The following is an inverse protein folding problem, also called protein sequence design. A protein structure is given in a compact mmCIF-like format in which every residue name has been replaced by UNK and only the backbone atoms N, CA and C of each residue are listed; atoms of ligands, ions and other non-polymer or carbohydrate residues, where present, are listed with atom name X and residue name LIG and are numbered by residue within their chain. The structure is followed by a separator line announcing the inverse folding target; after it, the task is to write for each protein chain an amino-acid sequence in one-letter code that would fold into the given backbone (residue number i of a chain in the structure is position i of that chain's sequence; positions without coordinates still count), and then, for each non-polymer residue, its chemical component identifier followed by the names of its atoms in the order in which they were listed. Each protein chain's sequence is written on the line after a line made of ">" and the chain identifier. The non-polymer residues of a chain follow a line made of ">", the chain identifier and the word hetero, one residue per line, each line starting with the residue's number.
data_IF_852598308880
#
_entry.id   IF_852598308880
#
_cell.length_a   1.000
_cell.length_b   1.000
_cell.length_c   1.000
_cell.angle_alpha   90.00
_cell.angle_beta   90.00
_cell.angle_gamma   90.00
#
_symmetry.space_group_name_H-M   'P 1'
#
loop_
_entity.id
_entity.type
_entity.pdbx_description
1 polymer ?
#
# COMPACT_ATOMS: atom_id res chain seq x y z
N UNK A 1 -11.35 -9.30 -3.91
CA UNK A 1 -10.39 -7.76 -3.60
C UNK A 1 -10.53 -7.40 -2.41
N UNK A 2 -11.33 -7.44 -1.54
CA UNK A 2 -10.83 -7.02 0.08
C UNK A 2 -9.56 -7.51 0.61
N UNK A 3 -9.51 -8.70 0.63
CA UNK A 3 -8.36 -9.82 1.65
C UNK A 3 -7.02 -9.26 0.78
N UNK A 4 -6.91 -8.86 -0.59
CA UNK A 4 -5.75 -8.56 -1.36
C UNK A 4 -5.87 -6.95 -0.67
N UNK A 5 -6.75 -6.05 -0.96
CA UNK A 5 -6.47 -4.60 -0.62
C UNK A 5 -5.90 -4.43 0.34
N UNK A 6 -6.98 -5.57 1.77
CA UNK A 6 -6.03 -5.35 3.29
C UNK A 6 -4.73 -5.82 3.43
N UNK A 7 -4.20 -6.78 2.81
CA UNK A 7 -2.66 -6.65 2.56
C UNK A 7 -1.48 -5.80 1.88
N UNK A 8 -2.29 -5.51 0.75
CA UNK A 8 -1.77 -3.65 0.11
C UNK A 8 -1.76 -3.20 1.45
N UNK A 9 -2.55 -3.21 2.11
CA UNK A 9 -2.26 -1.55 3.10
C UNK A 9 -1.59 -1.85 4.08
N UNK A 10 -1.38 -3.13 4.31
CA UNK A 10 -0.79 -3.40 5.63
C UNK A 10 0.82 -2.93 5.06
N UNK A 11 1.35 -3.83 4.07
CA UNK A 11 2.79 -3.36 2.87
C UNK A 11 2.53 -1.57 2.77
N UNK A 12 1.99 -0.85 2.20
CA UNK A 12 2.38 0.00 2.18
C UNK A 12 1.65 1.33 2.77
N UNK A 13 0.69 0.97 4.10
CA UNK A 13 0.35 2.11 4.99
C UNK A 13 1.07 1.67 6.25
N UNK A 14 1.74 0.85 6.82
CA UNK A 14 2.14 0.37 7.72
C UNK A 14 1.19 -0.04 9.10
N UNK A 15 -0.14 -0.09 8.63
CA UNK A 15 -1.24 0.30 9.31
C UNK A 15 -1.19 -0.89 10.33
N UNK A 16 -2.12 -1.03 11.46
CA UNK A 16 -2.14 -2.22 12.59
C UNK A 16 -3.17 -3.03 11.92
N UNK A 17 -3.66 -4.18 12.23
CA UNK A 17 -4.71 -5.01 11.87
C UNK A 17 -6.13 -4.08 12.73
N UNK A 18 -5.92 -3.82 13.48
CA UNK A 18 -7.21 -3.14 13.84
C UNK A 18 -7.88 -1.57 13.16
N UNK A 19 -6.66 -1.19 13.27
CA UNK A 19 -6.08 -0.13 12.10
C UNK A 19 -6.81 -0.08 11.26
N UNK A 20 -6.50 -0.81 10.21
CA UNK A 20 -6.93 -1.32 8.54
C UNK A 20 -8.31 -2.52 8.31
N UNK A 21 -8.48 -3.32 9.10
CA UNK A 21 -9.74 -4.22 9.28
C UNK A 21 -10.70 -3.71 10.26
N UNK A 22 -10.51 -2.24 10.76
CA UNK A 22 -11.54 -1.89 10.88
C UNK A 22 -12.43 -0.64 10.38
N UNK A 23 -11.60 -0.09 9.34
CA UNK A 23 -12.07 0.70 8.21
C UNK A 23 -13.25 0.72 7.72
N UNK A 24 -14.25 1.88 8.19
CA UNK A 24 -15.41 2.08 7.67
C UNK A 24 -15.50 3.29 6.41
N UNK A 25 -16.75 2.86 5.51
CA UNK A 25 -16.32 3.91 4.51
C UNK A 25 -16.38 5.44 5.02
N UNK A 26 -16.81 5.82 6.29
CA UNK A 26 -17.08 7.21 6.59
C UNK A 26 -15.59 7.92 6.59
N UNK A 27 -14.78 6.97 7.09
CA UNK A 27 -13.05 6.90 7.62
C UNK A 27 -12.09 6.95 6.23
N UNK A 28 -12.93 7.45 4.96
CA UNK A 28 -12.32 7.57 4.04
C UNK A 28 -12.40 9.14 3.36
N UNK A 29 -11.49 9.70 2.84
CA UNK A 29 -11.18 11.30 2.30
C UNK A 29 -11.31 10.56 0.27
N UNK A 30 -12.04 10.72 -0.11
CA UNK A 30 -11.45 10.98 -1.78
C UNK A 30 -10.94 11.78 -2.10
N UNK A 31 -11.02 13.26 -1.93
CA UNK A 31 -10.32 14.29 -1.91
C UNK A 31 -9.15 14.19 -1.84
N UNK A 32 -8.41 13.57 -0.31
CA UNK A 32 -7.38 13.72 0.02
C UNK A 32 -6.74 12.33 -0.26
N UNK A 33 -7.26 11.28 -0.93
CA UNK A 33 -6.99 9.79 -0.80
C UNK A 33 -6.52 9.24 0.43
N UNK A 34 -7.16 9.54 1.26
CA UNK A 34 -6.81 8.99 2.71
C UNK A 34 -7.38 8.08 3.66
N UNK A 35 -7.25 7.42 4.23
CA UNK A 35 -7.87 6.72 5.45
C UNK A 35 -7.50 7.09 7.02
N UNK A 36 -8.72 7.30 7.36
CA UNK A 36 -8.43 7.71 8.92
C UNK A 36 -8.62 6.92 9.89
N UNK A 37 -7.02 7.19 10.79
CA UNK A 37 -7.10 5.83 11.90
C UNK A 37 -7.08 6.61 13.44
N UNK A 38 -8.55 6.39 13.62
CA UNK A 38 -8.77 7.45 14.76
C UNK A 38 -9.27 6.11 15.92
N UNK A 39 -10.24 5.00 15.30
CA UNK A 39 -10.81 4.41 15.72
C UNK A 39 -10.37 3.11 15.53
N UNK A 40 -9.50 2.24 16.45
CA UNK A 40 -9.13 1.42 15.75
C UNK A 40 -10.16 -0.47 15.95
N UNK A 41 -10.82 -1.15 15.29
CA UNK A 41 -11.15 -2.02 15.89
C UNK A 41 -10.67 -3.18 17.34
N UNK A 42 -11.22 -3.30 18.00
CA UNK A 42 -11.00 -4.19 18.80
C UNK A 42 -11.87 -5.73 19.04
N UNK A 43 -11.10 -6.90 18.80
CA UNK A 43 -11.22 -8.16 18.96
C UNK A 43 -11.42 -8.54 20.62
N UNK A 44 -12.22 -8.78 21.40
CA UNK A 44 -12.56 -8.92 22.96
C UNK A 44 -13.53 -9.77 23.02
N UNK A 45 -13.01 -10.87 23.86
CA UNK A 45 -13.77 -12.13 23.86
C UNK A 45 -14.75 -12.46 22.22
N UNK A 46 -14.00 -12.64 21.57
CA UNK A 46 -14.51 -13.18 20.54
C UNK A 46 -15.81 -12.24 19.49
N UNK A 47 -15.76 -11.07 20.29
CA UNK A 47 -16.30 -9.95 19.55
C UNK A 47 -15.84 -8.61 18.99
N UNK A 48 -16.15 -8.29 17.96
CA UNK A 48 -15.19 -7.01 17.17
C UNK A 48 -16.33 -5.67 17.42
N UNK A 49 -15.37 -4.96 18.54
CA UNK A 49 -15.64 -3.73 18.76
C UNK A 49 -15.58 -2.39 18.00
N UNK A 50 -16.09 -1.60 17.05
CA UNK A 50 -15.87 -0.56 16.55
C UNK A 50 -16.41 1.30 17.41
N UNK A 51 -15.52 1.80 17.84
CA UNK A 51 -16.37 2.95 18.43
C UNK A 51 -16.98 2.82 19.71
N UNK A 52 -16.60 1.10 20.40
CA UNK A 52 -17.27 1.13 21.22
C UNK A 52 -18.79 0.14 21.02
N UNK A 53 -19.25 0.47 19.95
CA UNK A 53 -20.37 -0.33 19.40
C UNK A 53 -19.98 -2.36 18.72
N UNK A 54 -20.48 -2.66 19.02
CA UNK A 54 -20.25 -4.56 18.95
C UNK A 54 -20.85 -4.20 17.31
N UNK A 55 -19.80 -4.97 16.77
CA UNK A 55 -19.85 -5.13 14.77
C UNK A 55 -19.89 -6.42 14.53
N UNK A 56 -20.11 -7.14 15.52
CA UNK A 56 -19.95 -8.89 15.41
C UNK A 56 -21.15 -8.78 14.32
N UNK A 57 -21.32 -9.62 13.34
CA UNK A 57 -22.26 -10.08 12.54
C UNK A 57 -22.67 -11.62 13.59
N UNK A 58 -23.57 -11.45 14.43
CA UNK A 58 -24.25 -12.72 14.98
C UNK A 58 -25.65 -12.45 14.27
N UNK A 59 -25.88 -13.49 13.19
CA UNK A 59 -27.64 -13.79 13.74
C UNK A 59 -27.89 -14.01 14.67
N UNK A 60 -29.00 -13.14 15.24
CA UNK A 60 -29.54 -12.80 16.37
C UNK A 60 -30.35 -14.20 16.51
N UNK A 61 -29.77 -14.93 17.75
CA UNK A 61 -30.52 -16.12 18.10
C UNK A 61 -31.83 -15.84 18.42
N UNK A 62 -33.04 -15.97 18.05
CA UNK A 62 -34.66 -15.41 18.19
C UNK A 62 -34.43 -14.93 19.42
N UNK A 63 -35.45 -14.07 19.68
CA UNK A 63 -35.83 -13.57 21.15
C UNK A 63 -35.87 -15.06 22.34
N UNK A 64 -35.09 -15.24 23.04
CA UNK A 64 -35.07 -16.01 24.29
C UNK A 64 -35.37 -15.12 25.55
N UNK A 65 -36.51 -15.33 26.61
CA UNK A 65 -36.61 -14.27 27.43
C UNK A 65 -35.70 -14.75 28.21
N UNK A 66 -34.42 -13.97 28.28
CA UNK A 66 -33.46 -14.27 29.39
C UNK A 66 -31.64 -13.23 28.84
N UNK A 67 -31.54 -12.34 27.77
CA UNK A 67 -30.56 -11.57 27.38
C UNK A 67 -30.11 -10.97 28.88
N UNK A 68 -29.28 -11.17 29.60
CA UNK A 68 -28.96 -10.38 30.71
C UNK A 68 -28.40 -8.81 30.06
N UNK A 69 -28.68 -7.59 30.63
CA UNK A 69 -27.90 -6.44 30.04
C UNK A 69 -26.77 -6.36 29.88
N UNK A 70 -26.17 -6.08 28.94
CA UNK A 70 -24.61 -6.26 28.60
C UNK A 70 -23.64 -4.93 29.65
N UNK A 71 -22.61 -5.39 30.52
CA UNK A 71 -21.95 -4.44 31.25
C UNK A 71 -21.58 -3.57 30.75
N UNK A 72 -22.03 -1.83 30.35
CA UNK A 72 -21.17 -0.76 30.22
C UNK A 72 -19.58 -1.02 30.29
N UNK A 73 -18.82 -1.72 28.97
CA UNK A 73 -17.75 -1.39 29.02
C UNK A 73 -17.11 -0.19 28.71
N UNK A 74 -16.36 0.07 29.67
CA UNK A 74 -15.87 2.02 29.57
C UNK A 74 -15.19 1.88 28.55
N UNK A 75 -15.79 2.74 27.48
CA UNK A 75 -15.27 3.52 26.14
C UNK A 75 -13.62 3.74 25.91
N UNK A 76 -12.68 3.29 25.92
CA UNK A 76 -11.66 3.51 25.42
C UNK A 76 -11.62 3.14 23.75
N UNK A 77 -12.40 3.81 22.93
CA UNK A 77 -12.29 3.29 21.25
C UNK A 77 -11.27 4.19 20.78
N UNK A 78 -10.44 4.95 21.06
CA UNK A 78 -9.24 5.78 20.35
C UNK A 78 -7.89 5.21 20.72
N UNK A 79 -6.99 4.97 19.69
CA UNK A 79 -5.60 4.58 20.06
C UNK A 79 -5.09 4.99 21.38
N UNK A 80 -4.13 4.71 21.61
CA UNK A 80 -3.22 4.21 22.61
C UNK A 80 -2.70 5.94 23.40
N UNK A 81 -2.90 6.64 21.92
CA UNK A 81 -2.29 7.88 22.67
C UNK A 81 -2.28 8.76 20.98
N UNK A 82 -2.31 10.40 21.32
CA UNK A 82 -2.75 11.12 20.37
C UNK A 82 -2.70 10.74 19.59
N UNK A 83 -1.02 10.65 18.99
CA UNK A 83 0.16 10.40 18.11
C UNK A 83 -0.44 9.08 17.08
N UNK A 84 -1.43 8.44 17.58
CA UNK A 84 -1.69 7.50 16.77
C UNK A 84 -3.03 7.93 15.70
N UNK A 85 -3.61 8.89 16.44
CA UNK A 85 -4.55 9.51 15.68
C UNK A 85 -4.10 10.37 14.30
N UNK A 86 -4.23 9.94 13.07
CA UNK A 86 -3.82 10.19 12.08
C UNK A 86 -4.60 9.71 10.90
N UNK A 87 -4.38 10.82 9.66
CA UNK A 87 -4.67 10.54 8.07
C UNK A 87 -3.63 9.73 7.81
N UNK A 88 -3.88 8.75 6.94
CA UNK A 88 -2.51 7.92 5.96
C UNK A 88 -3.19 8.25 4.66
N UNK A 89 -2.51 9.30 3.54
CA UNK A 89 -2.66 9.47 2.23
C UNK A 89 -2.26 7.47 1.45
N UNK A 90 -3.22 7.34 0.77
CA UNK A 90 -2.94 6.35 0.17
C UNK A 90 -2.09 6.21 -0.99
N UNK A 91 -1.43 5.59 -2.01
CA UNK A 91 -0.51 5.97 -2.96
C UNK A 91 -1.85 5.78 -4.28
N UNK A 92 -1.23 6.53 -5.55
CA UNK A 92 -2.51 6.67 -6.37
C UNK A 92 -3.31 5.80 -6.68
N UNK A 93 -2.93 4.69 -6.78
CA UNK A 93 -2.63 3.26 -7.59
C UNK A 93 -3.72 2.83 -6.52
N UNK A 94 -2.95 2.59 -5.18
CA UNK A 94 -3.90 2.37 -4.01
C UNK A 94 -5.32 2.87 -3.70
N UNK A 95 -5.24 4.46 -3.76
CA UNK A 95 -6.49 4.86 -3.64
C UNK A 95 -7.96 4.35 -4.76
N UNK A 96 -6.90 4.08 -5.63
CA UNK A 96 -8.14 3.82 -7.12
C UNK A 96 -8.64 2.31 -6.76
N UNK A 97 -7.82 1.38 -6.31
CA UNK A 97 -8.17 0.06 -5.87
C UNK A 97 -8.99 -0.17 -4.38
N UNK A 98 -8.97 1.15 -3.78
CA UNK A 98 -10.13 1.47 -2.66
C UNK A 98 -11.37 2.22 -2.75
N UNK A 99 -11.18 2.73 -3.69
CA UNK A 99 -12.42 3.00 -4.30
C UNK A 99 -13.16 2.33 -4.87
N UNK A 100 -12.20 1.46 -5.70
CA UNK A 100 -13.32 0.19 -6.32
C UNK A 100 -13.67 -0.89 -5.17
N UNK A 101 -12.90 -0.97 -3.92
CA UNK A 101 -12.91 -2.14 -3.15
C UNK A 101 -14.79 -0.93 -3.00
N UNK A 102 -14.59 0.30 -2.13
CA UNK A 102 -15.98 0.92 -1.68
C UNK A 102 -16.67 0.89 -2.60
N UNK A 103 -16.49 0.86 -3.47
CA UNK A 103 -17.79 1.14 -5.20
C UNK A 103 -18.43 -0.48 -5.34
N UNK A 104 -17.80 -1.56 -4.60
CA UNK A 104 -18.37 -2.81 -5.19
C UNK A 104 -18.17 -3.78 -3.78
N UNK A 105 -18.40 -3.04 -2.66
CA UNK A 105 -18.46 -3.84 -1.38
C UNK A 105 -19.64 -4.51 -0.62
N UNK A 106 -20.59 -5.49 -0.42
CA UNK A 106 -21.59 -5.74 -0.04
C UNK A 106 -22.52 -4.66 0.77
N UNK A 107 -23.67 -4.61 -0.01
CA UNK A 107 -24.90 -3.69 0.52
C UNK A 107 -24.97 -4.12 2.00
N UNK A 108 -25.09 -2.51 2.84
CA UNK A 108 -25.57 -2.95 4.21
C UNK A 108 -24.10 -3.51 5.23
N UNK A 109 -22.97 -3.38 4.57
CA UNK A 109 -21.47 -3.87 5.52
C UNK A 109 -21.29 -2.09 6.18
N UNK A 110 -21.34 -2.55 7.57
CA UNK A 110 -20.85 -1.33 7.80
C UNK A 110 -19.09 -1.10 8.11
N UNK A 111 -18.78 -2.20 7.89
CA UNK A 111 -16.84 -2.19 7.82
C UNK A 111 -16.53 -2.36 6.07
N UNK A 112 -15.24 -2.21 5.72
CA UNK A 112 -15.09 -2.01 4.51
C UNK A 112 -14.16 -3.70 4.01
N UNK A 113 -13.95 -3.93 4.85
CA UNK A 113 -13.30 -4.85 4.48
C UNK A 113 -13.76 -6.22 5.66
N UNK A 114 -13.97 -7.24 4.39
CA UNK A 114 -15.17 -8.23 4.57
C UNK A 114 -14.86 -9.71 3.94
N UNK A 115 -15.49 -10.91 4.36
CA UNK A 115 -15.40 -11.79 3.72
C UNK A 115 -16.27 -11.65 2.39
N UNK A 116 -16.37 -12.57 1.88
CA UNK A 116 -17.46 -13.12 0.64
C UNK A 116 -18.64 -12.80 1.03
N UNK A 117 -19.03 -13.32 2.08
CA UNK A 117 -20.40 -13.18 2.94
C UNK A 117 -20.70 -11.77 3.28
N UNK A 118 -20.17 -10.58 3.10
CA UNK A 118 -20.14 -9.80 3.99
C UNK A 118 -19.86 -9.42 5.36
N UNK A 119 -19.31 -10.58 5.94
CA UNK A 119 -19.16 -10.09 7.86
C UNK A 119 -17.74 -9.76 7.68
N UNK A 120 -17.31 -9.10 8.84
CA UNK A 120 -16.49 -8.57 9.52
C UNK A 120 -14.97 -9.40 9.46
N UNK A 121 -13.89 -9.32 8.84
CA UNK A 121 -12.96 -10.10 9.54
C UNK A 121 -12.63 -10.19 10.50
N UNK A 122 -12.16 -11.28 11.56
CA UNK A 122 -11.65 -11.67 12.67
C UNK A 122 -10.11 -11.94 12.20
N UNK A 123 -9.05 -11.47 13.10
CA UNK A 123 -7.32 -11.90 12.80
C UNK A 123 -7.23 -13.18 12.49
N UNK A 124 -7.81 -13.84 13.27
CA UNK A 124 -7.41 -15.75 13.50
C UNK A 124 -7.97 -16.47 11.89
N UNK A 125 -9.31 -15.81 11.12
CA UNK A 125 -10.12 -16.02 10.39
C UNK A 125 -9.08 -15.41 8.98
N UNK A 126 -8.80 -14.29 8.78
CA UNK A 126 -8.21 -13.61 8.01
C UNK A 126 -6.68 -14.21 7.25
N UNK A 127 -6.00 -14.84 8.91
CA UNK A 127 -4.63 -15.30 9.02
C UNK A 127 -5.08 -16.26 8.33
N UNK A 128 -5.65 -17.31 8.95
CA UNK A 128 -5.98 -18.85 7.93
C UNK A 128 -6.55 -19.04 7.15
N UNK A 129 -7.91 -18.23 6.58
CA UNK A 129 -7.83 -18.37 5.09
C UNK A 129 -7.47 -17.42 4.27
N UNK A 130 -6.85 -16.30 4.34
CA UNK A 130 -6.41 -15.86 2.92
C UNK A 130 -4.78 -14.97 3.66
N UNK A 131 -4.51 -14.96 4.23
CA UNK A 131 -3.01 -14.73 4.75
C UNK A 131 -1.98 -15.44 4.53
N UNK A 132 -2.20 -16.83 5.39
CA UNK A 132 -0.85 -18.22 5.30
C UNK A 132 -1.27 -18.15 3.44
N UNK A 133 -2.14 -19.42 3.12
CA UNK A 133 -2.78 -19.62 2.09
C UNK A 133 -1.45 -18.84 0.95
N UNK A 134 -1.75 -17.26 1.43
CA UNK A 134 -1.01 -16.36 0.23
C UNK A 134 0.25 -16.20 -0.06
N UNK A 135 0.80 -16.66 1.34
CA UNK A 135 2.42 -16.48 1.50
C UNK A 135 2.93 -17.79 2.16
N UNK A 136 2.54 -18.96 2.47
CA UNK A 136 3.14 -19.90 2.76
C UNK A 136 2.85 -21.16 1.57
N UNK A 137 2.55 -20.52 0.65
CA UNK A 137 1.22 -21.40 -0.56
C UNK A 137 0.43 -22.48 -0.05
N UNK A 138 -0.27 -23.55 -0.44
CA UNK A 138 -1.45 -24.44 -0.38
C UNK A 138 -1.11 -26.04 -1.07
N UNK A 139 -0.88 -26.86 -0.61
CA UNK A 139 0.14 -27.58 -0.59
C UNK A 139 1.55 -27.23 -0.91
N UNK A 140 2.39 -26.60 -0.57
CA UNK A 140 3.63 -25.75 -1.37
C UNK A 140 4.63 -26.74 -1.14
N UNK A 141 4.43 -28.11 -0.56
CA UNK A 141 5.90 -29.42 -0.89
C UNK A 141 5.19 -30.12 -1.84
N UNK A 142 4.07 -30.17 -2.59
CA UNK A 142 3.47 -31.10 -3.44
C UNK A 142 2.78 -30.55 -4.78
N UNK A 143 4.28 -30.45 -5.32
CA UNK A 143 3.60 -29.97 -7.05
C UNK A 143 3.16 -30.81 -7.86
N UNK A 144 2.57 -31.70 -7.72
CA UNK A 144 1.60 -32.59 -8.24
C UNK A 144 0.04 -32.51 -7.56
N UNK A 145 -0.13 -31.64 -6.80
CA UNK A 145 -1.22 -31.28 -6.29
C UNK A 145 -2.19 -30.80 -7.19
N UNK A 146 -3.27 -30.53 -7.59
CA UNK A 146 -4.20 -29.61 -8.17
C UNK A 146 -4.29 -28.01 -7.23
N UNK A 147 -4.15 -27.87 -6.36
CA UNK A 147 -4.52 -26.83 -5.25
C UNK A 147 -2.87 -26.24 -5.36
N UNK A 148 -2.05 -26.91 -6.13
CA UNK A 148 -0.45 -26.37 -5.32
C UNK A 148 -0.50 -24.98 -5.69
N UNK A 149 0.22 -24.00 -4.84
CA UNK A 149 0.60 -22.50 -4.46
C UNK A 149 1.81 -22.82 -4.25
N UNK A 150 2.97 -22.38 -4.41
CA UNK A 150 4.23 -22.48 -4.06
C UNK A 150 4.21 -21.08 -3.09
N UNK A 151 5.20 -21.48 -1.92
CA UNK A 151 5.31 -20.29 -0.89
C UNK A 151 5.79 -19.47 -1.37
N UNK A 152 6.00 -18.04 -1.14
CA UNK A 152 6.69 -16.71 -1.59
C UNK A 152 7.12 -16.51 -0.12
N UNK A 153 6.66 -16.51 0.39
CA UNK A 153 7.62 -15.60 1.93
C UNK A 153 7.40 -16.96 3.03
N UNK A 154 7.72 -17.66 3.51
CA UNK A 154 6.90 -18.66 4.77
C UNK A 154 6.88 -17.89 5.69
N UNK A 155 5.97 -17.79 6.83
CA UNK A 155 6.07 -17.49 8.38
C UNK A 155 5.87 -15.84 7.72
N UNK A 156 5.55 -15.10 6.79
CA UNK A 156 5.38 -13.89 6.98
C UNK A 156 4.16 -13.47 7.78
N UNK A 157 4.26 -12.80 8.28
CA UNK A 157 2.79 -12.29 9.59
C UNK A 157 2.13 -11.29 8.97
N UNK A 158 1.17 -11.07 9.23
CA UNK A 158 1.00 -9.35 8.97
C UNK A 158 1.63 -8.42 10.43
N UNK A 159 2.26 -8.45 11.16
CA UNK A 159 3.16 -7.36 11.61
C UNK A 159 4.31 -7.40 10.65
N UNK A 160 4.52 -8.22 10.28
CA UNK A 160 6.01 -7.80 9.35
C UNK A 160 5.51 -6.73 8.03
N UNK A 161 4.26 -6.78 7.45
CA UNK A 161 3.99 -5.62 6.42
C UNK A 161 4.12 -4.56 7.01
N UNK A 162 4.06 -4.15 8.52
CA UNK A 162 4.55 -2.79 9.20
C UNK A 162 6.31 -2.67 9.10
N UNK A 163 6.68 -3.98 9.32
CA UNK A 163 7.91 -3.68 9.44
C UNK A 163 8.49 -3.21 7.82
N UNK A 164 8.13 -4.04 7.18
CA UNK A 164 8.57 -3.91 5.53
C UNK A 164 8.30 -2.22 5.41
N UNK A 165 7.24 -1.95 5.67
CA UNK A 165 6.94 -0.09 5.18
C UNK A 165 7.93 0.47 5.78
N UNK A 166 7.96 0.54 7.54
CA UNK A 166 9.19 1.05 8.05
C UNK A 166 10.64 1.27 7.35
N UNK A 167 10.78 -0.15 6.76
CA UNK A 167 12.51 -0.82 6.28
C UNK A 167 12.01 0.07 4.74
N UNK A 168 11.58 0.09 4.41
CA UNK A 168 10.58 0.76 2.63
C UNK A 168 11.09 2.37 2.91
N UNK A 169 10.59 3.01 3.80
CA UNK A 169 10.30 4.54 3.90
C UNK A 169 11.71 4.92 4.53
N UNK A 170 12.46 4.13 4.98
CA UNK A 170 14.22 4.56 5.38
C UNK A 170 15.35 3.87 3.81
N UNK A 171 14.71 2.73 2.84
CA UNK A 171 15.56 2.99 1.87
C UNK A 171 15.42 3.63 1.16
N UNK A 172 13.99 4.50 0.87
CA UNK A 172 13.89 5.64 0.19
C UNK A 172 14.53 6.91 0.51
N UNK A 173 14.86 7.35 1.59
CA UNK A 173 15.65 8.22 2.08
C UNK A 173 14.49 9.38 2.85
N UNK A 174 13.19 8.42 3.08
CA UNK A 174 12.34 9.50 3.73
C UNK A 174 12.98 9.73 4.81
N UNK A 175 12.92 11.03 5.42
CA UNK A 175 13.30 11.48 6.18
C UNK A 175 12.48 11.30 7.58
N UNK A 176 12.73 10.98 8.91
CA UNK A 176 12.21 10.52 10.04
C UNK A 176 10.90 10.90 10.37
N UNK A 177 10.98 12.34 10.86
CA UNK A 177 9.93 12.73 10.89
C UNK A 177 8.70 12.75 10.37
N UNK A 178 8.66 12.89 8.67
CA UNK A 178 7.72 11.71 8.36
C UNK A 178 7.33 10.71 8.43
N UNK A 179 7.86 9.62 8.53
CA UNK A 179 8.36 8.01 8.49
C UNK A 179 7.33 8.20 9.85
N UNK A 180 8.12 8.58 10.88
CA UNK A 180 7.43 8.87 12.33
C UNK A 180 5.45 8.88 12.43
N UNK A 181 5.49 9.89 11.71
CA UNK A 181 4.20 10.66 11.30
C UNK A 181 3.27 10.11 11.07
N UNK A 182 3.42 9.36 9.72
CA UNK A 182 2.86 8.24 8.97
C UNK A 182 2.48 6.71 9.90
N UNK A 183 3.73 6.47 10.52
CA UNK A 183 3.37 5.23 11.52
C UNK A 183 2.57 5.47 12.99
N UNK A 184 2.35 7.06 13.12
CA UNK A 184 1.48 7.48 14.33
C UNK A 184 2.58 6.95 15.68
N UNK A 185 4.26 7.01 15.40
CA UNK A 185 5.04 7.36 16.49
C UNK A 185 5.22 8.66 17.26
N UNK A 186 5.09 8.59 17.97
CA UNK A 186 6.29 10.03 18.68
C UNK A 186 7.78 10.20 18.66
N UNK A 187 8.10 11.22 17.74
CA UNK A 187 9.00 11.75 17.93
C UNK A 187 9.57 11.95 19.64
N UNK A 188 10.87 11.78 19.60
CA UNK A 188 11.88 11.63 20.93
C UNK A 188 12.70 12.81 21.06
N UNK A 189 13.25 13.35 21.80
CA UNK A 189 14.16 14.33 22.16
C UNK A 189 13.50 15.71 21.44
N UNK A 190 14.45 16.72 20.79
CA UNK A 190 14.52 17.64 20.17
C UNK A 190 13.74 18.03 18.71
N UNK A 191 13.61 17.42 18.07
CA UNK A 191 12.90 16.97 17.24
C UNK A 191 11.46 17.26 16.89
N UNK A 192 10.77 17.05 18.18
CA UNK A 192 9.54 17.04 18.58
C UNK A 192 8.86 18.07 18.58
N UNK A 193 9.51 19.39 18.73
CA UNK A 193 9.67 20.52 19.06
C UNK A 193 9.95 21.25 17.59
N UNK A 194 10.72 20.68 16.56
CA UNK A 194 11.30 21.63 15.74
C UNK A 194 10.99 20.55 14.28
N UNK A 195 10.31 19.84 13.94
CA UNK A 195 10.49 18.61 13.08
C UNK A 195 9.04 18.82 12.68
N UNK A 196 8.16 20.02 11.62
CA UNK A 196 6.55 19.17 11.00
C UNK A 196 6.94 18.43 9.91
N UNK A 197 5.84 17.71 9.70
CA UNK A 197 5.33 17.41 8.45
C UNK A 197 5.08 17.96 7.34
N UNK A 198 5.67 18.54 6.31
CA UNK A 198 5.54 19.03 4.93
C UNK A 198 5.01 18.23 3.83
N UNK A 199 3.69 19.41 3.28
CA UNK A 199 3.47 18.36 2.04
C UNK A 199 4.07 18.10 1.24
N UNK A 200 4.93 18.31 1.09
CA UNK A 200 6.93 17.88 0.28
C UNK A 200 7.10 16.68 0.78
N UNK A 201 6.88 16.13 2.06
CA UNK A 201 7.21 15.35 2.73
C UNK A 201 6.12 13.97 2.03
N UNK A 202 5.00 14.39 2.75
CA UNK A 202 3.95 13.58 2.39
C UNK A 202 4.17 13.15 0.79
N UNK A 203 4.33 14.16 -0.09
CA UNK A 203 4.41 14.12 -1.35
C UNK A 203 5.56 12.68 -2.40
N UNK A 204 6.74 13.13 -1.12
CA UNK A 204 7.65 11.91 -1.61
C UNK A 204 7.11 10.69 -1.31
N UNK A 205 6.66 10.22 0.14
CA UNK A 205 6.21 9.54 0.52
C UNK A 205 5.39 8.50 -0.49
N UNK A 206 4.56 9.15 -1.34
CA UNK A 206 3.31 8.77 -2.21
C UNK A 206 4.13 8.01 -3.27
N UNK A 207 5.13 9.48 -4.12
CA UNK A 207 6.14 8.62 -5.07
C UNK A 207 6.86 7.76 -4.82
N UNK A 208 7.25 7.79 -3.81
CA UNK A 208 8.64 6.01 -3.73
C UNK A 208 7.64 4.95 -3.14
N UNK A 209 6.20 4.95 -2.65
CA UNK A 209 5.36 4.25 -2.37
C UNK A 209 4.94 3.97 -3.93
N UNK A 210 4.42 4.68 -4.45
CA UNK A 210 3.69 4.53 -6.29
C UNK A 210 4.83 4.08 -7.33
N UNK A 211 6.20 4.22 -7.32
CA UNK A 211 7.31 3.66 -7.85
C UNK A 211 7.20 1.81 -7.39
N UNK A 212 7.11 1.84 -6.33
CA UNK A 212 7.42 0.26 -5.29
C UNK A 212 6.38 -0.42 -6.28
N UNK A 213 5.04 0.23 -6.26
CA UNK A 213 4.02 -0.87 -6.42
C UNK A 213 3.97 -0.84 -7.91
N UNK A 214 4.48 0.30 -9.38
CA UNK A 214 4.76 0.26 -10.50
C UNK A 214 5.89 -0.66 -10.92
N UNK A 215 7.28 -0.48 -10.35
CA UNK A 215 8.11 -1.48 -10.36
C UNK A 215 7.54 -3.18 -9.79
N UNK A 216 6.95 -2.96 -8.46
CA UNK A 216 6.16 -4.78 -8.49
C UNK A 216 5.28 -5.54 -9.53
N UNK A 217 4.76 -4.90 -10.74
CA UNK A 217 3.36 -4.89 -11.20
C UNK A 217 4.38 -4.74 -12.96
N UNK A 218 5.44 -4.32 -13.08
CA UNK A 218 5.85 -4.29 -14.21
C UNK A 218 7.47 -5.17 -14.29
N UNK A 219 8.06 -5.41 -13.29
CA UNK A 219 9.40 -5.55 -13.53
C UNK A 219 9.50 -7.36 -13.20
N UNK A 220 9.31 -8.09 -12.08
CA UNK A 220 8.69 -9.37 -11.81
C UNK A 220 7.75 -10.28 -12.53
N UNK A 221 6.72 -9.81 -13.21
CA UNK A 221 5.43 -10.41 -14.06
C UNK A 221 5.92 -10.81 -15.51
N UNK A 222 6.00 -11.60 -15.79
CA UNK A 222 5.32 -12.09 -17.30
C UNK A 222 4.39 -11.39 -17.86
N UNK A 223 3.80 -11.45 -18.84
CA UNK A 223 2.98 -11.01 -19.90
C UNK A 223 1.34 -11.16 -19.39
N UNK A 224 1.69 -12.98 -19.28
CA UNK A 224 0.44 -13.75 -18.74
C UNK A 224 0.05 -13.77 -17.71
N UNK A 225 0.79 -13.78 -16.48
CA UNK A 225 1.00 -13.43 -15.00
C UNK A 225 0.19 -11.97 -15.24
N UNK A 226 0.71 -10.86 -15.82
CA UNK A 226 0.51 -9.47 -15.47
C UNK A 226 -1.66 -9.36 -16.32
N UNK A 227 -1.31 -9.94 -17.42
CA UNK A 227 -2.87 -10.75 -17.80
C UNK A 227 -3.86 -10.30 -16.66
N UNK A 228 -3.35 -11.93 -16.16
CA UNK A 228 -4.14 -12.29 -15.33
C UNK A 228 -4.54 -11.77 -14.02
N UNK A 229 -3.15 -10.97 -13.96
CA UNK A 229 -3.34 -9.86 -12.50
C UNK A 229 -4.74 -9.01 -13.32
N UNK A 230 -4.46 -8.49 -14.14
CA UNK A 230 -5.11 -7.58 -15.02
C UNK A 230 -7.16 -8.00 -15.30
N UNK A 231 -6.92 -9.08 -14.86
CA UNK A 231 -8.39 -9.71 -14.70
C UNK A 231 -9.08 -9.59 -13.88
N UNK A 232 -7.99 -9.68 -12.94
CA UNK A 232 -8.68 -9.50 -11.14
C UNK A 232 -8.62 -8.20 -10.54
N UNK A 233 -7.92 -7.14 -10.92
CA UNK A 233 -7.84 -5.88 -10.33
C UNK A 233 -7.75 -5.07 -11.57
N UNK A 234 -8.95 -5.12 -12.54
CA UNK A 234 -8.52 -4.20 -14.24
C UNK A 234 -8.70 -2.62 -14.03
N UNK A 235 -8.52 -2.36 -12.91
CA UNK A 235 -8.50 -0.36 -12.31
C UNK A 235 -7.15 -0.36 -12.71
N UNK A 236 -5.76 -0.91 -12.36
CA UNK A 236 -5.06 -0.86 -12.62
C UNK A 236 -4.21 -0.73 -14.16
N UNK A 237 -4.86 -0.98 -14.73
CA UNK A 237 -4.58 -0.82 -16.43
C UNK A 237 -4.24 0.52 -16.49
N UNK A 238 -4.77 1.36 -16.13
CA UNK A 238 -4.28 2.77 -16.15
C UNK A 238 -3.06 2.87 -15.75
N UNK A 239 -2.71 2.59 -14.65
CA UNK A 239 -1.49 2.59 -14.14
C UNK A 239 -0.26 2.20 -14.90
N UNK A 240 -0.31 0.96 -15.51
CA UNK A 240 0.47 0.29 -16.11
C UNK A 240 0.89 0.96 -17.37
N UNK A 241 -0.22 1.40 -17.42
CA UNK A 241 0.13 2.26 -19.01
C UNK A 241 0.69 3.32 -19.44
N UNK A 242 0.29 4.15 -18.23
CA UNK A 242 0.89 5.38 -18.10
C UNK A 242 2.19 4.95 -17.97
N UNK A 243 2.44 3.98 -16.99
CA UNK A 243 4.21 4.43 -16.61
C UNK A 243 5.12 3.76 -17.76
N UNK A 244 4.10 2.53 -18.54
CA UNK A 244 4.94 2.07 -19.99
C UNK A 244 5.15 3.36 -20.88
N UNK A 245 4.19 4.24 -21.03
CA UNK A 245 4.34 5.33 -21.70
C UNK A 245 5.39 6.54 -21.25
N UNK A 246 5.55 6.49 -19.61
CA UNK A 246 6.29 7.18 -19.39
C UNK A 246 7.89 6.89 -19.62
N UNK A 247 8.30 5.46 -19.37
CA UNK A 247 9.12 4.80 -19.21
C UNK A 247 9.95 4.88 -20.89
N UNK A 248 8.75 4.89 -21.93
CA UNK A 248 8.86 4.84 -23.89
C UNK A 248 9.51 6.54 -23.60
N UNK A 249 9.14 7.46 -23.50
CA UNK A 249 9.33 8.88 -23.19
C UNK A 249 10.64 8.86 -22.85
N UNK A 250 11.05 8.64 -21.59
CA UNK A 250 12.68 8.21 -21.31
C UNK A 250 13.43 7.61 -21.32
N UNK A 251 13.20 6.77 -22.45
CA UNK A 251 14.20 6.05 -23.09
C UNK A 251 14.15 6.99 -24.17
N UNK A 252 13.24 6.69 -24.90
CA UNK A 252 13.67 7.73 -26.52
C UNK A 252 14.51 9.66 -26.09
N UNK A 253 14.35 9.85 -24.84
CA UNK A 253 15.24 10.54 -24.70
C UNK A 253 16.26 10.46 -24.51
N UNK A 254 16.88 9.41 -23.90
CA UNK A 254 18.19 8.72 -23.53
C UNK A 254 18.79 8.66 -24.61
N UNK A 255 18.33 8.08 -26.12
CA UNK A 255 18.41 7.82 -27.24
C UNK A 255 19.30 8.81 -27.68
N UNK A 256 18.30 9.68 -28.00
CA UNK A 256 17.97 11.25 -28.22
C UNK A 256 18.98 12.28 -27.63
N UNK A 257 19.72 12.56 -26.52
CA UNK A 257 20.39 12.84 -25.68
C UNK A 257 22.26 12.22 -26.23
N UNK A 258 21.96 10.69 -26.67
CA UNK A 258 23.40 9.95 -27.13
C UNK A 258 23.18 10.42 -28.47
N UNK A 259 22.47 10.50 -29.60
CA UNK A 259 22.62 11.32 -30.65
C UNK A 259 23.19 12.56 -31.20
N UNK A 260 22.23 13.52 -29.91
CA UNK A 260 23.09 14.87 -30.18
C UNK A 260 24.40 15.23 -29.55
N UNK A 261 24.88 13.85 -28.50
CA UNK A 261 26.19 13.75 -28.13
C UNK A 261 27.44 13.54 -29.29
N UNK A 262 27.24 12.79 -30.32
CA UNK A 262 27.61 12.22 -31.75
C UNK A 262 27.63 13.85 -32.49
N UNK A 263 26.86 14.47 -32.73
CA UNK A 263 27.13 15.14 -33.69
C UNK A 263 28.19 16.42 -33.19
N UNK A 264 29.28 16.37 -32.71
CA UNK A 264 30.05 17.54 -32.86
C UNK A 264 31.26 17.59 -33.64
N UNK A 265 30.62 18.38 -34.74
CA UNK A 265 31.99 18.90 -35.70
C UNK A 265 33.56 18.90 -35.64
N UNK A 266 34.42 17.42 -35.90
CA UNK A 266 35.57 18.08 -35.23
C UNK A 266 35.99 18.80 -36.84
N UNK A 267 36.61 20.04 -36.64
CA UNK A 267 36.91 20.65 -37.80
C UNK A 267 38.21 20.29 -38.20
N UNK A 268 37.99 20.41 -39.71
CA UNK A 268 38.95 20.24 -40.91
C UNK A 268 40.06 21.31 -40.40
N UNK A 269 41.36 20.90 -40.47
CA UNK A 269 42.36 21.25 -40.29
C UNK A 269 42.78 20.85 -41.94
N UNK A 270 42.79 22.55 -42.45
CA UNK A 270 43.05 23.04 -43.35
C UNK A 270 44.68 23.10 -43.44
N UNK A 271 45.59 22.36 -43.69
CA UNK A 271 46.50 22.02 -44.18
C UNK A 271 46.97 22.73 -45.85
N UNK A 272 47.29 23.48 -46.27
CA UNK A 272 47.84 23.79 -47.76
C UNK A 272 47.89 25.51 -47.59
N UNK A 273 49.55 25.69 -47.56
CA UNK A 273 49.91 27.03 -48.04
C UNK A 273 51.25 26.59 -48.45
N UNK A 274 51.54 27.01 -49.75
CA UNK A 274 52.97 27.02 -50.54
C UNK A 274 53.32 28.06 -50.43
N UNK A 275 54.92 28.25 -50.43
CA UNK A 275 55.66 28.92 -50.96
C UNK A 275 56.23 30.67 -50.68
N UNK A 276 57.22 31.06 -50.13
CA UNK A 276 57.39 32.30 -50.20
C UNK A 276 58.92 32.41 -49.32
N UNK A 277 60.26 32.31 -50.78
CA UNK A 277 61.38 32.40 -50.18
C UNK A 277 61.85 34.18 -49.73
N UNK A 278 62.68 33.84 -48.96
CA UNK A 278 64.34 34.96 -48.62
C UNK A 278 64.92 35.98 -47.76
N UNK A 279 66.31 36.04 -47.82
CA UNK A 279 66.56 36.87 -46.57
C UNK A 279 66.79 35.92 -45.68
N UNK A 280 68.18 35.32 -45.10
CA UNK A 280 69.53 35.84 -45.71
C UNK A 280 70.50 35.07 -45.74
#
# INVERSE_FOLDING_TARGET
>A
MSGLMLGLLDGYTGGRWGELAGQTPAEYDALRQATAVFEPLKEVDGRLLKSGADVTDRVTPGFGPGARRPRRIKRNARTKSPAGERWVQLAPTLAMMYELLLATRPAGSSIVFTSLQGKPWYRSNFRQRFWRPAWDGVDADNSASKRHVPAILPGFTFHEGRHTHSTWLTEDGIVEVARRARLGHKMKGMGRVYDHVTPEMERQILEALEDRFVTSVLAPLDDAEQEKLLTWVPVIRVTIDKARSEAEILAAKVVGVDLRSQIAPTGRANQNRPGGKSAS
#
